data_IF_595805556880
#
_entry.id   IF_595805556880
#
_cell.length_a   1.000
_cell.length_b   1.000
_cell.length_c   1.000
_cell.angle_alpha   90.00
_cell.angle_beta   90.00
_cell.angle_gamma   90.00
#
_symmetry.space_group_name_H-M   'P 1'
#
loop_
_entity.id
_entity.type
_entity.pdbx_description
1 polymer ?
#
# COMPACT_ATOMS: atom_id res chain seq x y z
N UNK A 1 -7.06 -2.28 -22.58
CA UNK A 1 -7.14 -2.16 -23.97
C UNK A 1 -7.54 -0.90 -23.98
N UNK A 2 -6.61 -0.12 -24.93
CA UNK A 2 -6.88 1.21 -25.39
C UNK A 2 -7.88 2.09 -26.34
N UNK A 3 -8.77 1.13 -26.18
CA UNK A 3 -9.98 1.45 -27.03
C UNK A 3 -11.25 1.23 -26.41
N UNK A 4 -11.88 2.13 -25.83
CA UNK A 4 -12.84 1.54 -24.99
C UNK A 4 -14.59 0.93 -25.77
N UNK A 5 -14.50 1.86 -26.86
CA UNK A 5 -15.93 1.49 -27.89
C UNK A 5 -15.41 -0.23 -28.40
N UNK A 6 -14.29 -0.72 -28.85
CA UNK A 6 -13.83 -2.03 -29.34
C UNK A 6 -13.83 -3.02 -27.81
N UNK A 7 -13.30 -2.43 -26.64
CA UNK A 7 -13.78 -3.58 -25.63
C UNK A 7 -15.16 -3.16 -25.61
N UNK A 8 -16.37 -2.36 -25.51
CA UNK A 8 -17.54 -2.22 -25.25
C UNK A 8 -17.92 -3.51 -26.24
N UNK A 9 -17.76 -3.35 -27.58
CA UNK A 9 -18.48 -4.31 -28.36
C UNK A 9 -17.65 -5.94 -28.29
N UNK A 10 -16.79 -6.27 -27.99
CA UNK A 10 -16.50 -7.57 -27.30
C UNK A 10 -17.07 -8.09 -26.11
N UNK A 11 -17.28 -7.41 -24.91
CA UNK A 11 -17.94 -7.63 -24.51
C UNK A 11 -19.54 -7.77 -24.60
N UNK A 12 -20.26 -6.94 -25.30
CA UNK A 12 -21.70 -7.43 -25.72
C UNK A 12 -21.39 -8.15 -26.78
N UNK A 13 -20.41 -8.56 -27.46
CA UNK A 13 -20.39 -10.18 -28.02
C UNK A 13 -20.37 -11.22 -27.26
N UNK A 14 -19.42 -10.93 -26.50
CA UNK A 14 -19.03 -11.91 -25.21
C UNK A 14 -20.40 -12.56 -24.30
N UNK A 15 -21.47 -11.48 -23.65
CA UNK A 15 -22.93 -11.36 -23.13
C UNK A 15 -23.62 -12.26 -24.42
N UNK A 16 -24.19 -12.22 -25.54
CA UNK A 16 -24.80 -12.44 -26.50
C UNK A 16 -24.38 -13.80 -26.78
N UNK A 17 -23.17 -14.21 -26.94
CA UNK A 17 -22.74 -15.90 -27.27
C UNK A 17 -23.23 -16.80 -26.19
N UNK A 18 -23.05 -16.08 -24.52
CA UNK A 18 -23.02 -17.01 -23.36
C UNK A 18 -24.79 -16.85 -23.65
N UNK A 19 -25.35 -16.12 -23.95
CA UNK A 19 -27.09 -15.62 -23.69
C UNK A 19 -27.63 -16.82 -24.99
N UNK A 20 -26.60 -17.27 -26.03
CA UNK A 20 -27.79 -17.62 -26.97
C UNK A 20 -27.19 -19.40 -27.44
N UNK A 21 -25.89 -19.52 -26.67
CA UNK A 21 -25.18 -20.94 -26.59
C UNK A 21 -25.56 -22.02 -25.18
N UNK A 22 -25.43 -20.78 -23.50
CA UNK A 22 -25.47 -21.74 -22.68
C UNK A 22 -26.58 -21.37 -21.88
N UNK A 23 -27.18 -20.22 -21.65
CA UNK A 23 -28.13 -19.92 -21.07
C UNK A 23 -29.16 -20.01 -21.78
N UNK A 24 -30.21 -19.93 -22.83
CA UNK A 24 -30.79 -19.85 -23.65
C UNK A 24 -31.55 -21.46 -23.64
N UNK A 25 -30.55 -22.69 -23.86
CA UNK A 25 -30.64 -24.16 -24.00
C UNK A 25 -30.46 -24.38 -22.70
N UNK A 26 -29.65 -23.78 -21.35
CA UNK A 26 -30.01 -24.09 -20.28
C UNK A 26 -31.36 -23.87 -19.80
N UNK A 27 -32.02 -22.93 -19.99
CA UNK A 27 -33.47 -22.67 -19.76
C UNK A 27 -34.73 -23.44 -20.37
N UNK A 28 -34.56 -23.45 -21.64
CA UNK A 28 -35.59 -24.10 -22.42
C UNK A 28 -35.75 -25.79 -22.25
N UNK A 29 -34.10 -26.15 -22.69
CA UNK A 29 -34.56 -27.84 -22.55
C UNK A 29 -34.64 -28.30 -21.63
N UNK A 30 -36.17 -28.70 -21.04
CA UNK A 30 -36.46 -29.27 -20.15
C UNK A 30 -37.49 -30.98 -20.32
N UNK A 31 -36.82 -31.68 -21.21
CA UNK A 31 -37.44 -32.56 -21.89
C UNK A 31 -38.95 -33.29 -21.87
N UNK A 32 -39.11 -34.01 -21.07
CA UNK A 32 -40.05 -34.38 -20.08
C UNK A 32 -41.02 -33.77 -18.88
N UNK A 33 -40.01 -32.73 -18.43
CA UNK A 33 -40.26 -32.22 -16.79
C UNK A 33 -40.80 -31.03 -17.66
N UNK A 34 -41.34 -30.55 -16.30
CA UNK A 34 -42.03 -28.57 -16.10
C UNK A 34 -40.75 -28.03 -16.23
N UNK A 35 -39.87 -28.43 -15.60
CA UNK A 35 -37.82 -27.18 -15.48
C UNK A 35 -37.62 -27.79 -15.83
N UNK A 36 -36.43 -27.01 -16.13
CA UNK A 36 -34.89 -27.68 -16.80
C UNK A 36 -34.17 -28.21 -15.99
N UNK A 37 -33.43 -29.14 -15.91
CA UNK A 37 -32.44 -29.54 -13.90
C UNK A 37 -31.37 -28.94 -14.16
N UNK A 38 -31.03 -28.49 -16.04
CA UNK A 38 -30.00 -27.64 -16.23
C UNK A 38 -29.85 -26.29 -15.37
N UNK A 39 -31.11 -25.12 -15.56
CA UNK A 39 -31.65 -24.30 -14.63
C UNK A 39 -31.56 -24.27 -13.50
N UNK A 40 -32.00 -25.44 -12.90
CA UNK A 40 -31.75 -25.55 -11.49
C UNK A 40 -30.56 -25.47 -11.11
N UNK A 41 -29.63 -26.02 -11.71
CA UNK A 41 -28.46 -26.11 -11.03
C UNK A 41 -27.86 -24.80 -11.02
N UNK A 42 -28.19 -23.37 -12.07
CA UNK A 42 -27.63 -22.29 -11.62
C UNK A 42 -28.57 -21.59 -10.74
N UNK A 43 -29.30 -21.81 -10.17
CA UNK A 43 -30.46 -21.52 -9.13
C UNK A 43 -29.43 -21.99 -7.78
N UNK A 44 -29.33 -23.21 -7.48
CA UNK A 44 -28.80 -23.53 -6.60
C UNK A 44 -27.36 -22.91 -6.52
N UNK A 45 -26.80 -23.01 -7.37
CA UNK A 45 -25.21 -22.18 -7.38
C UNK A 45 -25.52 -21.16 -6.91
N UNK A 46 -26.14 -20.24 -7.45
CA UNK A 46 -26.45 -18.30 -6.95
C UNK A 46 -26.85 -18.17 -5.48
N UNK A 47 -28.30 -19.35 -5.17
CA UNK A 47 -28.26 -19.10 -3.77
C UNK A 47 -27.36 -19.81 -2.54
N UNK A 48 -26.23 -20.60 -2.93
CA UNK A 48 -25.39 -21.70 -2.44
C UNK A 48 -24.12 -20.40 -2.08
N UNK A 49 -23.72 -19.89 -3.15
CA UNK A 49 -22.38 -19.15 -3.60
C UNK A 49 -22.27 -18.12 -3.80
N UNK A 50 -23.16 -17.51 -4.72
CA UNK A 50 -23.47 -15.92 -4.59
C UNK A 50 -24.34 -15.42 -3.72
N UNK A 51 -25.49 -15.32 -3.53
CA UNK A 51 -26.33 -14.55 -2.19
C UNK A 51 -25.60 -14.66 -1.23
N UNK A 52 -25.07 -15.41 -0.38
CA UNK A 52 -24.27 -15.19 1.03
C UNK A 52 -22.91 -14.22 0.48
N UNK A 53 -23.03 -14.12 -0.25
CA UNK A 53 -21.35 -12.80 -0.98
C UNK A 53 -22.31 -11.56 -0.87
N UNK A 54 -23.07 -11.48 -1.19
CA UNK A 54 -23.72 -9.93 -2.39
C UNK A 54 -25.17 -9.74 -1.08
N UNK A 55 -25.29 -10.07 -0.01
CA UNK A 55 -26.21 -9.50 0.70
C UNK A 55 -25.83 -8.31 1.10
N UNK A 56 -26.81 -7.46 1.03
CA UNK A 56 -27.13 -6.23 1.94
C UNK A 56 -26.64 -6.09 3.58
N UNK A 57 -26.94 -6.83 3.61
CA UNK A 57 -26.47 -7.22 5.56
C UNK A 57 -24.65 -7.54 5.66
N UNK A 58 -24.00 -8.49 4.94
CA UNK A 58 -22.83 -8.66 4.14
C UNK A 58 -22.12 -7.22 4.54
N UNK A 59 -22.85 -6.45 3.24
CA UNK A 59 -22.00 -4.87 2.76
C UNK A 59 -22.47 -4.27 3.94
N UNK A 60 -23.19 -4.00 4.67
CA UNK A 60 -23.70 -3.22 6.14
C UNK A 60 -22.11 -3.47 6.86
N UNK A 61 -22.41 -5.04 7.28
CA UNK A 61 -21.61 -5.69 8.32
C UNK A 61 -20.04 -5.09 7.89
N UNK A 62 -19.42 -5.11 6.88
CA UNK A 62 -18.29 -4.76 6.46
C UNK A 62 -17.95 -3.33 6.20
N UNK A 63 -19.30 -2.42 6.14
CA UNK A 63 -18.86 -0.81 6.20
C UNK A 63 -18.51 -0.42 7.34
N UNK A 64 -19.71 -1.22 8.30
CA UNK A 64 -19.54 -0.86 9.84
C UNK A 64 -18.39 -1.02 10.45
N UNK A 65 -17.60 -2.35 10.68
CA UNK A 65 -16.40 -2.73 11.22
C UNK A 65 -15.49 -2.05 10.19
N UNK A 66 -15.03 -2.22 8.80
CA UNK A 66 -14.02 -1.41 8.15
C UNK A 66 -13.92 0.03 8.01
N UNK A 67 -15.20 0.37 8.64
CA UNK A 67 -14.69 1.92 8.27
C UNK A 67 -15.65 2.94 9.44
N UNK A 68 -16.77 2.87 9.75
CA UNK A 68 -17.69 3.38 10.52
C UNK A 68 -17.11 3.85 11.81
N UNK A 69 -16.70 2.55 12.77
CA UNK A 69 -15.93 2.53 13.80
C UNK A 69 -14.91 3.00 14.05
N UNK A 70 -14.05 2.89 12.87
CA UNK A 70 -12.64 3.45 12.69
C UNK A 70 -12.59 4.96 12.93
N UNK A 71 -13.54 5.63 11.51
CA UNK A 71 -14.11 6.89 11.92
C UNK A 71 -14.94 7.01 13.07
N UNK A 72 -15.47 7.12 13.70
CA UNK A 72 -15.87 7.13 15.27
C UNK A 72 -14.95 7.29 15.67
N UNK A 73 -14.37 6.56 16.11
CA UNK A 73 -12.80 6.57 17.25
C UNK A 73 -11.53 7.75 16.79
N UNK A 74 -11.75 7.86 15.27
CA UNK A 74 -10.79 9.00 15.27
C UNK A 74 -11.62 10.30 15.62
N UNK A 75 -12.75 10.39 14.92
CA UNK A 75 -13.11 11.50 15.73
C UNK A 75 -13.70 11.78 17.10
N UNK A 76 -13.92 10.61 17.74
CA UNK A 76 -13.74 11.17 19.23
C UNK A 76 -12.28 11.53 19.92
N UNK A 77 -11.11 10.82 19.00
CA UNK A 77 -9.84 11.07 19.52
C UNK A 77 -9.77 12.96 18.77
N UNK A 78 -10.32 13.51 17.81
CA UNK A 78 -9.71 14.63 17.52
C UNK A 78 -10.42 15.55 17.84
N UNK A 79 -11.87 15.42 17.72
CA UNK A 79 -12.58 16.49 18.68
C UNK A 79 -12.45 16.55 19.83
N UNK A 80 -11.80 16.18 21.28
CA UNK A 80 -11.49 15.69 22.41
C UNK A 80 -10.50 17.33 22.06
N UNK A 81 -10.88 17.68 23.55
CA UNK A 81 -9.74 19.23 24.07
C UNK A 81 -10.36 19.98 22.98
N UNK A 82 -11.36 20.46 22.38
CA UNK A 82 -12.18 21.67 21.72
C UNK A 82 -10.80 20.94 20.13
N UNK A 83 -10.61 20.08 19.72
CA UNK A 83 -9.87 19.98 18.90
C UNK A 83 -8.48 20.14 18.77
N UNK A 84 -7.88 19.72 19.92
CA UNK A 84 -6.54 20.22 20.35
C UNK A 84 -5.33 19.47 19.26
N UNK A 85 -6.27 17.58 19.45
CA UNK A 85 -5.00 16.80 18.63
C UNK A 85 -5.31 17.45 17.30
N UNK A 86 -6.04 17.70 16.46
CA UNK A 86 -6.60 17.96 14.90
C UNK A 86 -5.79 19.78 14.69
N UNK A 87 -5.53 20.28 15.96
CA UNK A 87 -4.91 21.47 15.69
C UNK A 87 -3.21 21.34 15.64
N UNK A 88 -2.87 20.33 16.38
CA UNK A 88 -1.47 20.36 16.16
C UNK A 88 -0.82 19.20 15.24
N UNK A 89 -1.91 18.22 14.76
CA UNK A 89 -1.88 17.96 12.95
C UNK A 89 -1.64 18.19 11.97
N UNK A 90 -2.91 19.75 12.08
CA UNK A 90 -2.41 20.98 11.32
C UNK A 90 -1.18 21.49 11.27
N UNK A 91 -1.00 21.89 12.33
CA UNK A 91 0.28 23.31 12.26
C UNK A 91 1.51 22.26 12.30
N UNK A 92 1.59 20.50 12.73
CA UNK A 92 2.81 20.28 11.89
C UNK A 92 2.59 19.80 10.22
N UNK A 93 1.90 20.13 9.92
CA UNK A 93 1.13 19.19 8.62
C UNK A 93 1.77 20.86 7.89
N UNK A 94 1.53 22.23 8.54
CA UNK A 94 1.72 23.43 7.70
C UNK A 94 3.34 23.32 7.88
N UNK A 95 3.79 23.49 9.36
CA UNK A 95 5.04 23.55 9.27
C UNK A 95 6.23 22.60 8.75
N UNK A 96 5.72 21.56 7.96
CA UNK A 96 6.52 20.29 7.27
C UNK A 96 6.55 20.93 5.91
N UNK A 97 5.33 21.34 5.53
CA UNK A 97 5.08 22.04 4.02
C UNK A 97 6.10 23.17 3.81
N UNK A 98 6.20 23.88 4.90
CA UNK A 98 6.34 25.17 4.59
C UNK A 98 8.22 25.16 4.83
N UNK A 99 9.00 24.22 5.20
CA UNK A 99 10.65 24.14 5.20
C UNK A 99 11.06 22.33 4.58
N UNK A 100 9.83 21.67 4.46
CA UNK A 100 10.50 20.46 3.75
C UNK A 100 11.42 20.53 2.25
N UNK A 101 11.11 21.87 1.73
CA UNK A 101 12.39 22.23 0.57
C UNK A 101 13.59 22.28 1.05
N UNK A 102 13.69 22.71 2.46
CA UNK A 102 14.82 23.30 2.95
C UNK A 102 15.93 22.51 3.92
N UNK A 103 15.19 21.17 3.68
CA UNK A 103 15.69 20.15 4.17
C UNK A 103 17.30 19.68 3.90
N UNK A 104 18.45 19.71 4.06
CA UNK A 104 19.70 19.25 3.71
C UNK A 104 20.53 17.74 4.25
N UNK A 105 20.64 16.85 3.22
CA UNK A 105 21.11 16.06 3.53
C UNK A 105 22.74 16.13 3.77
N UNK A 106 23.72 15.93 4.60
CA UNK A 106 24.53 16.52 4.86
C UNK A 106 25.72 14.97 4.69
N UNK A 107 25.66 14.17 4.92
CA UNK A 107 26.50 13.03 4.72
C UNK A 107 25.14 11.60 4.38
N UNK A 108 26.07 10.72 3.77
CA UNK A 108 25.35 9.00 3.83
C UNK A 108 26.90 8.52 3.90
N UNK A 109 26.72 7.81 4.72
CA UNK A 109 27.22 6.80 5.08
C UNK A 109 27.29 4.93 4.98
N UNK A 110 27.65 4.52 3.67
CA UNK A 110 26.84 3.05 3.87
C UNK A 110 28.16 1.99 3.84
N UNK A 111 28.62 0.97 5.02
CA UNK A 111 29.25 0.27 5.06
C UNK A 111 31.06 0.89 4.05
N UNK A 112 31.12 0.09 3.08
CA UNK A 112 32.95 0.24 2.54
C UNK A 112 32.58 1.29 1.34
N UNK A 113 30.87 2.10 1.05
CA UNK A 113 30.63 3.30 0.44
C UNK A 113 29.63 3.04 -0.51
N UNK A 114 29.10 3.75 -1.31
CA UNK A 114 27.80 3.43 -1.83
C UNK A 114 27.52 2.47 -2.90
N UNK A 115 28.82 2.56 -3.90
CA UNK A 115 29.08 1.33 -5.14
C UNK A 115 29.69 0.66 -4.74
N UNK A 116 29.94 0.13 -3.30
CA UNK A 116 30.76 -1.13 -3.28
C UNK A 116 30.14 -2.75 -2.83
N UNK A 117 30.75 -3.83 -3.21
CA UNK A 117 30.29 -5.02 -3.40
C UNK A 117 30.16 -5.02 -1.84
N UNK A 118 28.66 -5.68 -1.62
CA UNK A 118 28.44 -5.83 -0.41
C UNK A 118 29.07 -8.17 -0.54
N UNK A 119 29.13 -8.49 0.49
CA UNK A 119 29.35 -9.57 0.78
C UNK A 119 28.12 -10.17 1.21
N UNK A 120 27.42 -11.82 0.72
CA UNK A 120 25.89 -11.60 1.15
C UNK A 120 26.14 -12.28 2.58
N UNK A 121 24.89 -11.80 3.45
CA UNK A 121 24.79 -12.33 4.69
C UNK A 121 25.93 -11.72 5.99
N UNK A 122 26.39 -10.98 5.42
CA UNK A 122 27.90 -9.53 5.84
C UNK A 122 26.85 -8.46 6.50
N UNK A 123 26.75 -8.04 7.53
CA UNK A 123 26.13 -6.90 7.95
C UNK A 123 26.98 -5.50 7.86
N UNK A 124 26.16 -4.29 7.56
CA UNK A 124 26.48 -3.15 7.28
C UNK A 124 26.04 -2.31 7.80
N UNK A 125 26.90 -1.48 8.32
CA UNK A 125 26.19 0.02 9.41
C UNK A 125 25.81 1.27 8.08
N UNK A 126 25.14 2.02 8.43
CA UNK A 126 24.54 2.80 7.14
C UNK A 126 24.32 3.75 8.48
N UNK A 127 24.64 5.01 8.06
CA UNK A 127 24.42 6.34 8.77
C UNK A 127 24.24 7.51 7.73
N UNK A 128 23.46 8.27 8.24
CA UNK A 128 22.53 9.58 6.93
C UNK A 128 22.59 10.62 8.45
N UNK A 129 22.87 11.67 7.98
CA UNK A 129 23.37 13.00 8.70
C UNK A 129 22.45 13.66 7.66
N UNK A 130 21.60 14.54 8.54
CA UNK A 130 20.31 15.52 8.05
C UNK A 130 20.12 16.78 8.74
N UNK A 131 20.18 17.83 8.15
CA UNK A 131 20.45 19.27 8.66
C UNK A 131 18.36 19.57 8.26
N UNK A 132 17.76 19.09 9.38
CA UNK A 132 16.62 19.27 9.41
C UNK A 132 15.63 20.60 9.75
N UNK A 133 16.28 21.73 9.53
CA UNK A 133 15.97 23.10 9.55
C UNK A 133 14.85 23.67 10.49
N UNK A 134 14.77 22.60 11.97
CA UNK A 134 13.90 23.55 12.84
C UNK A 134 12.39 22.72 12.77
N UNK A 135 12.40 21.54 12.21
CA UNK A 135 10.98 20.73 11.77
C UNK A 135 10.92 20.08 13.71
N UNK A 136 11.72 19.81 14.04
CA UNK A 136 12.35 18.84 15.36
C UNK A 136 12.02 17.27 14.84
N UNK A 137 11.07 16.29 15.33
CA UNK A 137 11.21 15.11 15.07
C UNK A 137 10.01 14.49 13.84
N UNK A 138 9.82 15.71 13.25
CA UNK A 138 9.11 15.52 12.05
C UNK A 138 9.60 14.72 10.56
N UNK A 139 10.83 14.19 10.81
CA UNK A 139 11.78 13.40 9.87
C UNK A 139 11.66 12.33 10.15
N UNK A 140 11.45 10.55 8.96
CA UNK A 140 12.02 10.01 8.94
C UNK A 140 12.86 9.32 7.97
N UNK A 141 13.82 8.58 8.42
CA UNK A 141 15.12 8.05 7.34
C UNK A 141 14.53 6.95 7.16
N UNK A 142 14.62 6.22 6.05
CA UNK A 142 14.44 4.59 5.81
C UNK A 142 15.23 4.55 4.69
N UNK A 143 16.20 2.83 4.74
CA UNK A 143 17.09 2.80 3.52
C UNK A 143 15.60 1.66 2.98
N UNK A 144 15.90 1.71 1.23
CA UNK A 144 14.93 0.81 0.34
C UNK A 144 16.25 0.06 0.00
N UNK A 145 16.07 -1.26 -0.63
CA UNK A 145 17.26 -2.03 -1.24
C UNK A 145 16.45 -2.57 -2.27
N UNK A 146 16.59 -2.35 -3.17
CA UNK A 146 15.80 -2.43 -4.66
C UNK A 146 16.89 -3.85 -5.71
N UNK A 147 16.10 -5.14 -5.78
CA UNK A 147 16.72 -6.21 -6.69
C UNK A 147 16.16 -5.79 -7.98
N UNK A 148 17.30 -6.02 -8.48
CA UNK A 148 17.17 -6.02 -10.19
C UNK A 148 16.86 -7.60 -10.53
N UNK A 149 15.82 -7.71 -11.39
CA UNK A 149 15.67 -8.96 -11.65
C UNK A 149 14.66 -9.13 -12.53
N UNK A 150 15.34 -10.01 -13.62
CA UNK A 150 14.62 -9.90 -15.08
C UNK A 150 14.35 -9.29 -15.65
N UNK A 151 14.98 -7.87 -15.70
CA UNK A 151 15.10 -6.63 -16.22
C UNK A 151 14.10 -5.76 -15.66
N UNK A 152 13.41 -6.22 -14.48
CA UNK A 152 12.67 -5.13 -13.66
C UNK A 152 12.87 -4.83 -12.21
N UNK A 153 12.61 -3.64 -11.53
CA UNK A 153 13.40 -3.36 -10.10
C UNK A 153 12.09 -3.52 -9.23
N UNK A 154 12.62 -4.66 -8.16
CA UNK A 154 11.67 -4.89 -6.81
C UNK A 154 12.32 -4.36 -5.84
N UNK A 155 11.23 -3.51 -5.07
CA UNK A 155 11.43 -3.49 -3.57
C UNK A 155 11.81 -4.89 -3.34
N UNK A 156 13.19 -5.17 -2.68
CA UNK A 156 13.68 -6.39 -1.52
C UNK A 156 13.34 -6.25 0.04
N UNK A 157 13.55 -5.08 0.19
CA UNK A 157 13.69 -4.57 1.88
C UNK A 157 13.35 -3.20 1.82
N UNK A 158 13.17 -3.04 3.10
CA UNK A 158 12.57 -1.56 3.41
C UNK A 158 13.25 -1.65 4.56
N UNK A 159 13.99 -1.16 5.73
CA UNK A 159 14.68 -0.83 6.93
C UNK A 159 14.92 0.64 7.80
N UNK A 160 13.55 0.73 8.66
CA UNK A 160 13.55 2.37 8.75
C UNK A 160 14.73 2.39 9.78
N UNK A 161 15.27 3.61 9.71
CA UNK A 161 16.83 3.99 10.67
C UNK A 161 16.55 4.59 11.56
N UNK A 162 16.81 4.08 12.75
CA UNK A 162 16.33 4.84 14.07
C UNK A 162 17.50 6.29 14.24
N UNK A 163 16.69 7.55 14.91
CA UNK A 163 17.16 8.85 15.27
C UNK A 163 18.41 8.12 16.56
N UNK A 164 19.95 8.29 16.57
CA UNK A 164 20.34 8.12 17.55
C UNK A 164 21.48 9.16 17.98
N UNK A 165 21.27 10.47 17.52
CA UNK A 165 22.05 11.34 18.18
C UNK A 165 21.34 12.88 17.66
N UNK A 166 21.63 13.84 18.41
CA UNK A 166 21.00 15.05 17.84
C UNK A 166 21.61 16.57 18.35
N UNK A 167 22.48 17.10 17.40
CA UNK A 167 23.35 18.21 18.10
C UNK A 167 23.00 19.24 16.95
N UNK A 168 22.27 20.53 17.72
CA UNK A 168 21.12 21.12 17.18
C UNK A 168 20.28 20.71 15.86
N UNK A 169 20.34 21.06 14.93
CA UNK A 169 19.32 20.78 13.72
C UNK A 169 20.25 19.62 12.95
N UNK A 170 21.52 19.00 13.50
CA UNK A 170 22.04 17.72 13.15
C UNK A 170 21.47 16.88 13.44
N UNK A 171 20.62 15.96 12.89
CA UNK A 171 19.80 14.70 13.09
C UNK A 171 20.63 13.76 12.30
N UNK A 172 21.25 12.47 13.28
CA UNK A 172 21.99 11.50 12.77
C UNK A 172 21.31 10.02 12.85
N UNK A 173 20.90 9.65 11.71
CA UNK A 173 20.14 8.43 11.89
C UNK A 173 20.86 7.13 11.81
N UNK A 174 20.93 6.09 12.36
CA UNK A 174 21.36 4.85 11.66
C UNK A 174 21.01 3.16 11.99
N UNK A 175 20.98 2.74 10.89
CA UNK A 175 20.94 1.23 10.98
C UNK A 175 21.66 0.29 10.45
N UNK A 176 21.38 -0.82 10.53
CA UNK A 176 22.47 -1.97 9.83
C UNK A 176 21.47 -2.86 8.71
N UNK A 177 22.32 -3.25 7.72
CA UNK A 177 21.63 -3.73 6.25
C UNK A 177 22.61 -4.99 6.51
N UNK A 178 21.80 -6.36 5.79
CA UNK A 178 22.36 -7.40 5.66
C UNK A 178 21.30 -8.29 5.02
N UNK A 179 22.01 -8.30 3.59
CA UNK A 179 21.73 -8.93 2.27
C UNK A 179 22.03 -10.43 2.36
N UNK A 180 21.32 -11.32 2.00
CA UNK A 180 21.59 -13.16 2.10
C UNK A 180 21.54 -13.53 0.86
N UNK A 181 20.53 -12.88 -0.12
CA UNK A 181 20.66 -13.10 -1.10
C UNK A 181 22.32 -12.92 -1.84
N UNK A 182 22.17 -13.50 -3.00
CA UNK A 182 23.46 -12.95 -3.98
C UNK A 182 22.53 -12.34 -5.36
N UNK A 183 23.09 -10.98 -5.94
CA UNK A 183 22.01 -10.94 -6.68
C UNK A 183 22.92 -9.11 -6.99
N UNK A 184 22.05 -8.53 -7.83
CA UNK A 184 22.10 -6.97 -8.32
C UNK A 184 21.44 -6.25 -7.25
N UNK A 185 22.06 -5.61 -6.48
CA UNK A 185 21.11 -4.30 -5.87
C UNK A 185 21.62 -2.92 -5.38
N UNK A 186 20.21 -2.80 -5.62
CA UNK A 186 20.68 -1.12 -5.08
C UNK A 186 20.04 -0.38 -4.12
N UNK A 187 20.61 0.62 -3.38
CA UNK A 187 20.61 0.80 -2.70
C UNK A 187 20.04 2.54 -2.57
N UNK A 188 18.85 2.83 -1.98
CA UNK A 188 18.17 4.21 -2.41
C UNK A 188 17.77 4.64 -0.24
N UNK A 189 18.09 5.81 -0.13
CA UNK A 189 17.55 6.11 1.03
C UNK A 189 16.28 7.52 0.61
N UNK A 190 15.31 7.25 1.40
CA UNK A 190 14.13 7.87 1.69
C UNK A 190 13.80 8.58 3.07
N UNK A 191 13.48 9.80 2.51
CA UNK A 191 13.11 10.64 3.74
C UNK A 191 11.57 11.21 3.48
N UNK A 192 11.47 11.07 4.91
CA UNK A 192 9.63 10.94 4.55
C UNK A 192 9.21 11.74 5.64
N UNK A 193 7.86 12.46 5.79
CA UNK A 193 7.50 13.14 7.15
C UNK A 193 7.08 12.69 8.31
N UNK A 194 7.16 12.55 9.15
CA UNK A 194 6.84 11.55 10.53
C UNK A 194 6.36 12.53 11.59
N UNK A 195 5.36 11.80 11.94
CA UNK A 195 4.72 12.29 12.74
C UNK A 195 4.45 11.60 14.02
N UNK A 196 4.23 11.55 15.38
CA UNK A 196 4.26 10.74 16.51
C UNK A 196 2.80 11.18 17.54
N UNK A 197 2.21 11.65 16.77
CA UNK A 197 0.88 12.28 17.65
C UNK A 197 -0.63 11.47 16.94
#
# INVERSE_FOLDING_TARGET
>A
YQNEQYQNQLDAEAIYYLLEHDILPAYYEHGDKEYSENWIKYIKNSIAQIAPRFTMKRQLDDYYEKFYIKLSEHFHILSADNNAKAKMISDWKTAVRNRWDSIEIKSIKAGNGLDATIEAGKEYEVTVVVDEKGLDDAIGIELVIIQHESGQDHIYEVIPLPLVSKDGNLYTFKGTSQIFNAGSFKQAFRMYPKNNL
#
